data_IF_386473308411
#
_entry.id   IF_386473308411
#
_cell.length_a   1.000
_cell.length_b   1.000
_cell.length_c   1.000
_cell.angle_alpha   90.00
_cell.angle_beta   90.00
_cell.angle_gamma   90.00
#
_symmetry.space_group_name_H-M   'P 1'
#
loop_
_entity.id
_entity.type
_entity.pdbx_description
1 polymer ?
#
# COMPACT_ATOMS: atom_id res chain seq x y z
N UNK A 1 5.55 -3.07 -9.07
CA UNK A 1 5.68 -2.33 -9.98
C UNK A 1 5.50 -0.66 -9.02
N UNK A 2 4.26 -0.86 -8.46
CA UNK A 2 3.55 0.45 -7.58
C UNK A 2 4.30 0.82 -6.31
N UNK A 3 5.12 -0.57 -5.91
CA UNK A 3 5.53 -0.21 -4.56
C UNK A 3 7.13 0.73 -4.90
N UNK A 4 7.74 0.95 -6.08
CA UNK A 4 9.25 0.97 -6.03
C UNK A 4 9.08 2.43 -5.88
N UNK A 5 7.86 3.08 -6.26
CA UNK A 5 7.56 4.89 -6.61
C UNK A 5 7.07 5.44 -5.45
N UNK A 6 6.13 4.29 -4.94
CA UNK A 6 5.42 4.54 -3.49
C UNK A 6 6.72 4.77 -2.53
N UNK A 7 7.50 3.88 -2.40
CA UNK A 7 8.42 3.98 -1.17
C UNK A 7 9.31 5.47 -1.29
N UNK A 8 9.46 5.79 -2.69
CA UNK A 8 10.08 7.35 -2.63
C UNK A 8 9.43 8.35 -2.40
N UNK A 9 7.88 8.17 -2.48
CA UNK A 9 7.16 9.19 -2.13
C UNK A 9 7.06 9.24 -0.67
N UNK A 10 6.74 7.91 -0.26
CA UNK A 10 6.83 8.09 1.34
C UNK A 10 7.53 7.94 1.96
N UNK A 11 8.92 8.40 1.84
CA UNK A 11 10.47 8.43 2.23
C UNK A 11 10.48 10.44 2.11
N UNK A 12 10.42 10.74 0.91
CA UNK A 12 10.08 12.28 0.96
C UNK A 12 9.23 12.64 1.87
N UNK A 13 7.87 12.01 2.00
CA UNK A 13 7.05 12.38 3.26
C UNK A 13 6.90 12.64 4.18
N UNK A 14 8.20 11.55 5.04
CA UNK A 14 8.44 11.31 6.24
C UNK A 14 9.27 12.56 6.26
N UNK A 15 10.61 12.54 5.61
CA UNK A 15 11.98 13.60 5.83
C UNK A 15 11.13 15.00 5.73
N UNK A 16 9.79 15.02 5.05
CA UNK A 16 9.38 16.82 4.93
C UNK A 16 8.85 17.10 6.19
N UNK A 17 7.69 16.13 6.80
CA UNK A 17 6.72 16.59 7.82
C UNK A 17 7.59 15.85 8.80
N UNK A 18 7.96 14.53 8.90
CA UNK A 18 8.56 14.42 10.23
C UNK A 18 7.46 14.19 12.06
N UNK A 19 6.15 14.30 11.40
CA UNK A 19 4.87 14.41 12.05
C UNK A 19 3.63 13.14 12.17
N UNK A 20 3.23 13.16 13.04
CA UNK A 20 2.63 11.99 13.47
C UNK A 20 1.34 12.53 12.81
N UNK A 21 0.15 11.88 11.83
CA UNK A 21 -0.63 12.33 10.95
C UNK A 21 -0.11 12.12 9.71
N UNK A 22 0.74 12.30 9.25
CA UNK A 22 1.54 12.49 8.07
C UNK A 22 1.06 11.33 6.87
N UNK A 23 1.52 9.88 7.42
CA UNK A 23 0.97 9.16 7.04
C UNK A 23 -0.09 8.69 6.92
N UNK A 24 -1.28 9.08 8.11
CA UNK A 24 -2.39 8.76 8.12
C UNK A 24 -3.49 9.48 7.13
N UNK A 25 -3.07 10.71 6.82
CA UNK A 25 -3.35 11.82 5.66
C UNK A 25 -3.08 11.40 4.28
N UNK A 26 -1.72 11.19 4.06
CA UNK A 26 -1.61 10.23 3.27
C UNK A 26 -2.41 9.19 2.62
N UNK A 27 -2.50 8.33 3.78
CA UNK A 27 -3.38 7.06 3.51
C UNK A 27 -5.26 7.52 3.12
N UNK A 28 -5.67 8.01 4.07
CA UNK A 28 -6.66 8.66 3.52
C UNK A 28 -6.85 9.29 2.55
N UNK A 29 -6.38 10.11 1.73
CA UNK A 29 -6.29 10.66 0.75
C UNK A 29 -6.07 9.99 -0.56
N UNK A 30 -5.54 8.27 -0.87
CA UNK A 30 -5.26 7.22 -1.21
C UNK A 30 -6.55 6.77 -1.23
N UNK A 31 -7.27 6.48 0.17
CA UNK A 31 -8.14 5.78 0.37
C UNK A 31 -9.42 6.21 -0.26
N UNK A 32 -9.46 8.05 -0.42
CA UNK A 32 -10.57 8.51 -0.47
C UNK A 32 -10.55 8.79 -2.11
N UNK A 33 -9.33 8.46 -3.09
CA UNK A 33 -9.08 8.24 -4.63
C UNK A 33 -9.69 6.92 -4.86
N UNK A 34 -9.51 5.69 -4.09
CA UNK A 34 -9.78 4.65 -4.34
C UNK A 34 -11.63 4.49 -4.32
N UNK A 35 -11.97 5.08 -3.14
CA UNK A 35 -13.60 5.14 -3.25
C UNK A 35 -14.16 5.95 -4.51
N UNK A 36 -13.52 7.16 -4.86
CA UNK A 36 -13.96 8.38 -5.77
C UNK A 36 -13.36 7.27 -7.15
N UNK A 37 -12.78 6.82 -7.24
CA UNK A 37 -12.59 5.98 -8.51
C UNK A 37 -13.24 4.68 -8.67
N UNK A 38 -14.58 4.41 -8.23
CA UNK A 38 -15.37 3.55 -7.89
C UNK A 38 -14.58 2.02 -7.88
N UNK A 39 -13.48 2.19 -6.84
CA UNK A 39 -12.53 1.18 -6.65
C UNK A 39 -14.01 0.40 -5.05
N UNK A 40 -13.75 -1.09 -5.18
CA UNK A 40 -14.91 -1.54 -4.08
C UNK A 40 -14.56 -0.92 -2.78
N UNK A 41 -15.97 -0.48 -2.08
CA UNK A 41 -15.83 0.71 -1.27
C UNK A 41 -15.05 0.05 0.08
N UNK A 42 -14.90 -1.36 0.14
CA UNK A 42 -14.20 -2.00 1.40
C UNK A 42 -12.63 -1.86 1.06
N UNK A 43 -12.51 -1.77 0.19
CA UNK A 43 -10.76 -1.23 -0.02
C UNK A 43 -10.62 -0.01 0.61
N UNK A 44 -11.41 1.15 0.87
CA UNK A 44 -10.61 2.13 1.91
C UNK A 44 -10.65 1.66 3.09
N UNK A 45 -11.47 0.86 4.00
CA UNK A 45 -10.91 0.98 5.18
C UNK A 45 -9.68 0.08 5.87
N UNK A 46 -9.38 -1.37 4.69
CA UNK A 46 -8.36 -1.51 5.04
C UNK A 46 -7.38 -0.56 4.99
N UNK A 47 -7.03 0.02 3.99
CA UNK A 47 -6.20 1.42 3.40
C UNK A 47 -6.12 2.10 5.07
N UNK A 48 -6.95 2.55 5.14
CA UNK A 48 -7.15 4.04 6.13
C UNK A 48 -5.99 2.95 7.73
N UNK A 49 -6.89 1.59 7.64
CA UNK A 49 -6.08 1.20 8.92
C UNK A 49 -4.80 0.55 9.06
N UNK A 50 -4.38 0.34 8.38
CA UNK A 50 -3.32 -0.17 7.67
C UNK A 50 -2.29 1.61 7.73
N UNK A 51 -2.54 2.85 7.28
CA UNK A 51 -1.94 3.81 7.03
C UNK A 51 -2.19 4.60 8.58
N UNK A 52 -2.87 4.59 9.46
CA UNK A 52 -2.75 4.74 10.79
C UNK A 52 -1.71 3.78 11.67
N UNK A 53 -1.74 2.54 11.04
CA UNK A 53 -1.11 1.55 11.85
C UNK A 53 0.52 1.62 11.51
N UNK A 54 0.72 2.48 10.20
CA UNK A 54 2.14 2.71 9.70
C UNK A 54 2.40 3.81 10.26
N UNK A 55 1.57 4.56 10.36
CA UNK A 55 1.92 6.45 10.89
C UNK A 55 2.63 6.33 12.97
N UNK A 56 1.72 5.29 13.39
CA UNK A 56 2.03 4.67 14.84
C UNK A 56 3.50 3.78 14.95
N UNK A 57 3.46 3.06 13.83
CA UNK A 57 4.85 2.60 13.92
C UNK A 57 6.34 3.46 13.52
N UNK A 58 5.88 4.85 12.86
CA UNK A 58 6.74 5.46 12.56
C UNK A 58 6.93 6.58 13.48
N UNK A 59 6.18 7.42 14.27
CA UNK A 59 6.47 8.67 15.11
C UNK A 59 6.14 8.14 16.28
N UNK A 60 5.63 6.55 17.15
CA UNK A 60 5.17 5.68 18.72
C UNK A 60 6.23 4.96 19.07
N UNK A 61 7.39 4.54 17.83
CA UNK A 61 8.28 3.35 18.03
C UNK A 61 9.65 3.85 18.83
N UNK A 62 10.17 4.05 19.66
CA UNK A 62 11.63 3.75 20.01
C UNK A 62 12.47 2.50 19.03
N UNK A 63 11.83 1.92 17.94
CA UNK A 63 12.62 1.10 16.84
C UNK A 63 13.93 2.30 16.28
N UNK A 64 15.00 1.56 16.05
CA UNK A 64 15.79 2.57 15.22
C UNK A 64 15.01 2.98 13.78
N UNK A 65 15.66 4.51 13.48
CA UNK A 65 14.67 4.75 12.39
C UNK A 65 14.70 4.38 11.67
N UNK A 66 15.78 3.66 10.59
CA UNK A 66 16.09 2.64 9.53
C UNK A 66 14.94 1.54 9.38
N UNK A 67 14.55 0.80 11.14
CA UNK A 67 14.21 -0.72 10.79
C UNK A 67 12.42 0.15 11.45
N UNK A 68 12.01 0.81 11.92
CA UNK A 68 10.57 1.08 11.79
C UNK A 68 9.81 1.97 10.24
N UNK A 69 11.00 2.53 9.71
CA UNK A 69 10.16 3.17 8.26
C UNK A 69 10.66 2.01 7.11
N UNK A 70 11.14 0.68 7.63
CA UNK A 70 10.64 -0.50 6.85
C UNK A 70 9.35 -1.00 7.49
N UNK A 71 9.28 -1.31 8.38
CA UNK A 71 8.00 -1.75 8.69
C UNK A 71 6.71 -1.17 8.54
N UNK A 72 6.80 0.57 8.43
CA UNK A 72 5.42 1.15 9.06
C UNK A 72 5.20 1.28 7.14
N UNK A 73 6.41 1.59 6.12
CA UNK A 73 6.37 1.36 5.06
C UNK A 73 5.68 -0.05 4.86
N UNK A 74 6.15 -0.99 5.39
CA UNK A 74 5.31 -2.44 4.74
C UNK A 74 4.01 -2.93 5.24
N UNK A 75 4.09 -2.05 6.34
CA UNK A 75 2.18 -2.07 6.80
C UNK A 75 1.23 -1.11 6.02
N UNK A 76 2.15 0.27 5.45
CA UNK A 76 1.46 0.89 4.51
C UNK A 76 0.75 0.08 2.79
N UNK A 77 1.81 -0.45 2.64
CA UNK A 77 1.88 -1.28 2.03
C UNK A 77 1.06 -2.44 1.36
N UNK A 78 0.45 -2.80 2.63
CA UNK A 78 -0.72 -3.99 2.44
C UNK A 78 -2.00 -3.37 2.70
N UNK A 79 -1.94 -1.97 3.02
CA UNK A 79 -3.68 -1.31 2.89
C UNK A 79 -3.65 -0.92 0.99
N UNK A 80 -2.49 -0.31 0.53
CA UNK A 80 -2.96 -0.52 -1.00
C UNK A 80 -3.27 -1.78 -1.77
N UNK A 81 -3.67 -3.05 -1.13
CA UNK A 81 -4.03 -3.90 -1.16
C UNK A 81 -5.30 -4.65 -1.32
N UNK A 82 -5.99 -2.94 -0.25
CA UNK A 82 -7.60 -2.71 -0.16
C UNK A 82 -8.40 -3.44 -1.49
N UNK A 83 -8.23 -2.91 -2.63
CA UNK A 83 -9.12 -3.08 -4.02
C UNK A 83 -9.02 -4.55 -4.24
N UNK A 84 -8.19 -5.02 -4.07
CA UNK A 84 -7.51 -6.80 -4.08
C UNK A 84 -8.82 -7.71 -3.37
N UNK A 85 -8.70 -7.58 -2.29
CA UNK A 85 -9.21 -8.27 -1.22
C UNK A 85 -10.43 -9.00 -1.39
N UNK A 86 -11.46 -8.32 -2.45
CA UNK A 86 -12.92 -8.67 -3.10
C UNK A 86 -12.53 -9.50 -3.58
N UNK A 87 -11.75 -9.87 -4.64
CA UNK A 87 -11.49 -11.08 -5.12
C UNK A 87 -11.88 -12.56 -4.20
N UNK A 88 -11.13 -12.44 -3.41
CA UNK A 88 -10.53 -13.66 -2.34
C UNK A 88 -12.14 -13.55 -1.28
N UNK A 89 -12.26 -12.56 -0.73
CA UNK A 89 -13.03 -12.80 0.27
C UNK A 89 -14.70 -12.32 -0.09
N UNK A 90 -14.84 -11.54 -1.36
CA UNK A 90 -16.28 -10.97 -1.16
C UNK A 90 -16.35 -11.49 -3.34
N UNK A 91 -16.19 -12.52 -3.73
CA UNK A 91 -15.98 -13.20 -4.83
C UNK A 91 -17.94 -12.77 -5.69
N UNK A 92 -18.66 -12.80 -4.58
CA UNK A 92 -19.89 -12.33 -5.43
C UNK A 92 -20.49 -11.33 -5.54
N UNK A 93 -20.17 -10.05 -4.52
CA UNK A 93 -20.20 -8.68 -4.67
C UNK A 93 -19.04 -8.53 -5.88
N UNK A 94 -18.29 -9.10 -6.02
CA UNK A 94 -17.05 -8.33 -7.21
C UNK A 94 -17.57 -8.99 -8.55
N UNK A 95 -18.43 -10.05 -8.89
CA UNK A 95 -18.61 -10.64 -10.02
C UNK A 95 -20.40 -9.87 -10.48
N UNK A 96 -21.05 -9.25 -9.37
CA UNK A 96 -22.11 -8.26 -9.21
C UNK A 96 -21.77 -7.28 -10.01
N UNK A 97 -20.43 -6.63 -9.10
CA UNK A 97 -20.05 -5.44 -9.73
C UNK A 97 -19.46 -5.28 -11.11
N UNK A 98 -18.97 -6.44 -11.82
CA UNK A 98 -18.18 -6.33 -13.31
C UNK A 98 -19.56 -6.81 -14.09
N UNK A 99 -20.51 -7.80 -13.40
CA UNK A 99 -21.56 -7.59 -14.77
C UNK A 99 -22.46 -6.34 -14.71
N UNK A 100 -22.36 -5.89 -13.51
CA UNK A 100 -23.42 -4.18 -14.04
C UNK A 100 -22.07 -3.24 -14.88
N UNK A 101 -20.88 -3.62 -14.87
CA UNK A 101 -20.03 -2.91 -15.79
C UNK A 101 -19.69 -3.35 -17.01
N UNK A 102 -20.60 -4.40 -17.06
CA UNK A 102 -20.93 -4.96 -19.03
C UNK A 102 -20.24 -5.63 -18.68
N UNK A 103 -19.35 -6.68 -18.05
CA UNK A 103 -18.37 -7.52 -18.77
C UNK A 103 -19.26 -9.16 -18.76
N UNK A 104 -18.44 -9.45 -19.68
CA UNK A 104 -19.22 -11.04 -19.97
C UNK A 104 -18.33 -11.89 -19.13
N UNK A 105 -19.34 -12.99 -18.86
CA UNK A 105 -18.81 -14.56 -17.99
C UNK A 105 -17.79 -14.87 -18.46
N UNK A 106 -17.24 -14.95 -19.66
CA UNK A 106 -15.95 -15.33 -19.92
C UNK A 106 -14.80 -14.63 -19.71
N UNK A 107 -14.98 -13.46 -19.45
CA UNK A 107 -13.98 -12.28 -18.52
C UNK A 107 -14.22 -12.77 -17.31
N UNK A 108 -14.87 -12.67 -16.51
CA UNK A 108 -15.52 -13.44 -14.91
C UNK A 108 -14.64 -14.56 -15.05
N UNK A 109 -14.60 -15.52 -16.13
CA UNK A 109 -14.28 -17.27 -15.52
C UNK A 109 -12.85 -16.31 -15.99
N UNK A 110 -12.02 -16.16 -16.51
CA UNK A 110 -10.88 -16.06 -16.92
C UNK A 110 -10.04 -15.24 -15.83
N UNK A 111 -10.95 -13.96 -15.19
CA UNK A 111 -10.72 -13.40 -13.84
C UNK A 111 -9.92 -14.29 -12.39
N UNK A 112 -11.17 -14.93 -12.15
CA UNK A 112 -11.25 -16.20 -11.26
C UNK A 112 -10.59 -17.58 -11.47
N UNK A 113 -10.14 -17.55 -12.53
CA UNK A 113 -9.46 -18.90 -12.70
C UNK A 113 -8.07 -19.10 -11.63
N UNK A 114 -7.75 -17.86 -11.50
CA UNK A 114 -6.06 -18.13 -10.77
C UNK A 114 -6.38 -17.18 -9.40
N UNK A 115 -7.64 -17.18 -8.97
CA UNK A 115 -8.12 -16.72 -7.54
C UNK A 115 -8.14 -17.43 -6.50
N UNK A 116 -7.47 -18.70 -6.62
CA UNK A 116 -7.04 -19.38 -5.29
C UNK A 116 -6.48 -18.63 -4.14
N UNK A 117 -6.57 -19.83 -3.00
CA UNK A 117 -6.17 -19.40 -1.77
C UNK A 117 -4.56 -19.38 -1.59
N UNK A 118 -4.07 -20.37 -2.66
CA UNK A 118 -2.87 -20.37 -2.86
C UNK A 118 -2.28 -19.10 -3.09
N UNK A 119 -2.91 -18.61 -4.33
CA UNK A 119 -2.40 -17.51 -4.64
C UNK A 119 -2.62 -16.05 -3.76
N UNK A 120 -3.46 -16.00 -3.18
CA UNK A 120 -3.57 -15.41 -1.73
C UNK A 120 -2.22 -15.03 -0.94
N UNK A 121 -1.79 -16.53 -0.62
CA UNK A 121 -0.63 -16.29 0.24
C UNK A 121 0.22 -15.64 -0.54
N UNK A 122 0.61 -16.32 -1.78
CA UNK A 122 1.97 -15.78 -2.63
C UNK A 122 1.79 -14.47 -2.99
N UNK A 123 0.45 -13.93 -3.05
CA UNK A 123 0.56 -12.84 -3.37
C UNK A 123 0.69 -11.51 -2.08
N UNK A 124 0.58 -12.39 -0.64
CA UNK A 124 1.05 -11.70 0.93
C UNK A 124 2.30 -11.63 0.78
N UNK A 125 2.97 -12.60 0.42
CA UNK A 125 4.18 -12.97 0.53
C UNK A 125 5.50 -11.82 -0.81
N UNK A 126 4.42 -11.77 -1.92
CA UNK A 126 5.22 -10.96 -3.06
C UNK A 126 5.06 -9.39 -2.18
N UNK A 127 4.29 -9.14 -1.55
CA UNK A 127 3.82 -7.78 -1.20
C UNK A 127 4.82 -7.40 -0.25
N UNK A 128 4.90 -8.47 0.50
CA UNK A 128 6.35 -8.07 1.92
C UNK A 128 7.06 -8.31 1.37
N UNK A 129 8.14 -9.03 -0.01
CA UNK A 129 9.40 -9.09 -0.24
C UNK A 129 9.49 -7.70 -0.69
N UNK A 130 8.57 -7.53 -2.13
CA UNK A 130 8.11 -6.07 -3.08
C UNK A 130 8.57 -4.91 -1.74
N UNK A 131 7.59 -4.77 -0.83
CA UNK A 131 8.13 -3.51 0.18
C UNK A 131 9.12 -3.56 0.57
N UNK A 132 9.82 -4.39 1.08
CA UNK A 132 10.97 -4.93 1.54
C UNK A 132 12.26 -4.41 0.55
N UNK A 133 11.87 -4.96 -1.14
CA UNK A 133 13.28 -4.24 -1.73
C UNK A 133 12.76 -2.89 -2.28
N UNK A 134 11.40 -2.65 -2.19
CA UNK A 134 10.86 -1.32 -2.51
C UNK A 134 11.46 -0.18 -1.78
N UNK A 135 11.33 -0.34 -0.81
CA UNK A 135 12.12 0.46 0.05
C UNK A 135 13.60 1.11 0.53
N UNK A 136 14.14 -0.43 0.16
CA UNK A 136 15.99 -0.45 0.50
C UNK A 136 16.21 0.11 -1.34
N UNK A 137 15.88 0.10 -2.14
CA UNK A 137 15.82 0.97 -3.18
C UNK A 137 15.67 2.37 -3.18
N UNK A 138 14.49 2.75 -2.60
CA UNK A 138 13.92 3.64 -2.62
C UNK A 138 14.82 5.14 -1.27
N UNK A 139 15.46 3.80 -0.11
CA UNK A 139 16.94 4.91 0.45
C UNK A 139 17.84 5.26 -0.39
N UNK A 140 17.93 4.43 -1.06
CA UNK A 140 19.58 4.77 -2.18
C UNK A 140 19.17 6.29 -3.43
N UNK A 141 17.77 5.51 -3.41
CA UNK A 141 17.33 6.68 -4.65
C UNK A 141 17.77 8.11 -3.93
N UNK A 142 16.43 8.23 -2.84
CA UNK A 142 16.19 9.21 -2.04
C UNK A 142 17.55 10.13 -1.74
N UNK A 143 18.96 9.39 -1.24
CA UNK A 143 20.25 9.75 -0.41
C UNK A 143 20.93 10.36 -2.09
N UNK A 144 20.77 10.02 -2.79
CA UNK A 144 21.26 10.17 -4.36
C UNK A 144 20.91 11.24 -5.02
N UNK A 145 19.52 11.28 -4.49
CA UNK A 145 18.85 12.57 -5.41
C UNK A 145 18.21 13.48 -4.35
N UNK A 146 17.58 13.30 -3.12
CA UNK A 146 16.51 14.44 -2.06
C UNK A 146 17.20 14.50 -1.28
N UNK A 147 18.20 13.84 -0.67
CA UNK A 147 19.05 14.10 1.27
C UNK A 147 19.31 15.52 0.69
N UNK A 148 19.63 16.08 -0.20
CA UNK A 148 20.21 17.28 -0.16
C UNK A 148 19.39 18.43 0.00
N UNK A 149 18.32 18.29 -0.83
CA UNK A 149 17.07 19.00 -1.10
C UNK A 149 15.96 19.12 0.44
N UNK A 150 15.75 17.82 0.82
CA UNK A 150 15.01 17.26 2.11
C UNK A 150 15.67 16.63 3.56
N UNK A 151 16.30 17.03 3.13
CA UNK A 151 17.54 16.34 4.72
C UNK A 151 18.20 14.80 4.64
N UNK A 152 18.62 14.38 5.45
CA UNK A 152 18.87 13.16 5.74
C UNK A 152 17.96 12.64 6.55
N UNK A 153 17.27 11.07 5.91
CA UNK A 153 16.73 10.59 7.23
C UNK A 153 17.11 9.92 7.96
N UNK A 154 18.35 9.60 7.32
CA UNK A 154 19.48 8.58 8.78
C UNK A 154 20.85 9.04 8.73
N UNK A 155 20.73 10.03 10.04
CA UNK A 155 22.16 10.47 10.41
C UNK A 155 22.13 8.79 11.88
#
# INVERSE_FOLDING_TARGET
MTALFTGLIYLILIAKVQRFGAISIMGSVIGLLFLMTGHFPLAFLPNIVAAILADFIQFKTNLPIKVRTMLSYTVFSYGLVGPLLPLWFMRQAYIDALLARGKDQKYIHFVFEHVTQQMFIVSLLAIFIGSIVGILIAFRLYQKHFATRFGQIYE
#
